data_IF_291795795114
#
_entry.id   IF_291795795114
#
_cell.length_a   1.000
_cell.length_b   1.000
_cell.length_c   1.000
_cell.angle_alpha   90.00
_cell.angle_beta   90.00
_cell.angle_gamma   90.00
#
_symmetry.space_group_name_H-M   'P 1'
#
loop_
_entity.id
_entity.type
_entity.pdbx_description
1 polymer ?
#
# COMPACT_ATOMS: atom_id res chain seq x y z
N UNK A 1 -18.51 12.17 -13.58
CA UNK A 1 -17.11 12.15 -13.03
C UNK A 1 -15.72 12.93 -13.31
N UNK A 2 -16.16 13.70 -14.75
CA UNK A 2 -15.52 14.79 -15.05
C UNK A 2 -15.56 16.34 -14.23
N UNK A 3 -16.76 16.23 -13.71
CA UNK A 3 -16.77 17.70 -12.53
C UNK A 3 -16.37 17.80 -11.91
N UNK A 4 -16.06 16.64 -11.11
CA UNK A 4 -15.32 16.17 -10.03
C UNK A 4 -13.90 16.39 -10.33
N UNK A 5 -13.67 15.71 -11.24
CA UNK A 5 -11.98 15.71 -11.37
C UNK A 5 -11.44 16.83 -11.74
N UNK A 6 -12.47 17.81 -12.77
CA UNK A 6 -12.56 19.35 -12.97
C UNK A 6 -12.33 19.90 -11.84
N UNK A 7 -12.66 19.74 -10.42
CA UNK A 7 -13.30 20.90 -9.10
C UNK A 7 -11.81 20.39 -8.32
N UNK A 8 -11.22 19.24 -8.69
CA UNK A 8 -9.76 18.79 -7.59
C UNK A 8 -8.21 19.21 -8.78
N UNK A 9 -8.95 19.88 -10.05
CA UNK A 9 -7.85 20.21 -10.73
C UNK A 9 -6.51 21.31 -10.15
N UNK A 10 -7.53 22.36 -9.59
CA UNK A 10 -6.14 23.56 -9.35
C UNK A 10 -5.22 22.54 -8.17
N UNK A 11 -5.87 21.77 -6.93
CA UNK A 11 -4.53 21.20 -6.27
C UNK A 11 -3.92 20.32 -7.25
N UNK A 12 -4.38 19.52 -7.82
CA UNK A 12 -3.95 18.20 -8.26
C UNK A 12 -2.53 18.71 -9.15
N UNK A 13 -3.12 20.05 -10.32
CA UNK A 13 -2.07 20.80 -11.22
C UNK A 13 -0.56 21.34 -10.74
N UNK A 14 -1.08 21.65 -9.25
CA UNK A 14 0.50 22.58 -8.77
C UNK A 14 1.57 22.34 -9.12
N UNK A 15 1.40 21.13 -8.23
CA UNK A 15 2.75 20.27 -8.56
C UNK A 15 3.73 20.27 -10.07
N UNK A 16 2.96 20.08 -11.02
CA UNK A 16 3.55 20.20 -12.43
C UNK A 16 3.64 21.53 -12.71
N UNK A 17 3.63 23.04 -12.42
CA UNK A 17 4.16 23.78 -12.23
C UNK A 17 5.42 24.30 -11.44
N UNK A 18 5.31 23.65 -10.51
CA UNK A 18 6.67 23.93 -9.49
C UNK A 18 7.79 24.26 -10.58
N UNK A 19 8.00 23.26 -11.25
CA UNK A 19 9.48 23.10 -12.00
C UNK A 19 9.00 24.20 -13.39
N UNK A 20 9.71 25.20 -13.72
CA UNK A 20 9.47 25.82 -15.55
C UNK A 20 9.14 25.10 -16.17
N UNK A 21 10.93 23.98 -16.17
CA UNK A 21 10.91 22.74 -17.42
C UNK A 21 9.89 21.85 -17.76
N UNK A 22 9.68 21.75 -18.61
CA UNK A 22 8.10 21.04 -18.83
C UNK A 22 8.67 19.53 -18.78
N UNK A 23 9.30 18.97 -19.21
CA UNK A 23 9.57 17.18 -18.95
C UNK A 23 10.06 17.28 -17.42
N UNK A 24 10.92 18.23 -16.72
CA UNK A 24 10.84 17.67 -15.15
C UNK A 24 10.03 18.01 -14.38
N UNK A 25 9.07 19.27 -14.59
CA UNK A 25 7.70 19.39 -14.35
C UNK A 25 6.79 18.24 -14.03
N UNK A 26 6.57 17.99 -15.47
CA UNK A 26 5.59 16.50 -15.50
C UNK A 26 6.48 15.25 -14.66
N UNK A 27 7.52 14.83 -14.27
CA UNK A 27 8.23 14.00 -14.17
C UNK A 27 8.02 14.04 -11.94
N UNK A 28 8.14 15.07 -11.91
CA UNK A 28 8.09 15.90 -10.31
C UNK A 28 6.56 15.72 -10.21
N UNK A 29 5.72 16.06 -10.70
CA UNK A 29 4.29 16.14 -10.42
C UNK A 29 3.65 14.94 -10.43
N UNK A 30 4.02 13.96 -11.47
CA UNK A 30 3.99 12.12 -11.43
C UNK A 30 4.43 11.64 -10.00
N UNK A 31 5.42 12.11 -9.29
CA UNK A 31 6.30 11.81 -8.57
C UNK A 31 5.09 12.21 -7.07
N UNK A 32 4.79 13.31 -7.11
CA UNK A 32 3.74 13.84 -6.19
C UNK A 32 2.30 13.57 -6.13
N UNK A 33 1.60 12.98 -7.61
CA UNK A 33 0.66 12.25 -7.64
C UNK A 33 0.68 11.31 -6.65
N UNK A 34 1.87 10.43 -7.42
CA UNK A 34 2.35 8.88 -6.95
C UNK A 34 2.00 8.90 -5.29
N UNK A 35 3.19 10.25 -4.70
CA UNK A 35 3.16 10.25 -3.17
C UNK A 35 1.46 10.22 -2.42
N UNK A 36 0.71 11.48 -2.93
CA UNK A 36 -0.91 11.38 -2.99
C UNK A 36 -1.46 10.27 -2.69
N UNK A 37 -1.56 9.50 -3.65
CA UNK A 37 -2.02 8.54 -3.66
C UNK A 37 -1.30 7.50 -2.94
N UNK A 38 -0.10 6.95 -2.62
CA UNK A 38 0.54 6.12 -1.35
C UNK A 38 -0.31 6.96 0.24
N UNK A 39 -0.30 8.30 0.30
CA UNK A 39 -0.42 9.18 1.87
C UNK A 39 -2.07 7.95 1.79
N UNK A 40 -2.76 8.60 0.66
CA UNK A 40 -4.18 8.57 0.82
C UNK A 40 -4.59 6.62 0.86
N UNK A 41 -4.04 6.11 0.16
CA UNK A 41 -3.64 4.55 0.58
C UNK A 41 -3.56 3.79 1.95
N UNK A 42 -2.26 4.32 2.49
CA UNK A 42 -1.84 4.30 3.53
C UNK A 42 -2.95 4.87 4.74
N UNK A 43 -3.64 5.80 4.94
CA UNK A 43 -4.04 6.04 5.20
C UNK A 43 -5.63 5.22 5.44
N UNK A 44 -6.36 4.80 4.01
CA UNK A 44 -7.59 4.02 4.25
C UNK A 44 -7.15 2.60 4.39
N UNK A 45 -5.90 2.07 4.27
CA UNK A 45 -5.51 0.64 4.74
C UNK A 45 -5.56 1.04 6.60
N UNK A 46 -5.20 1.95 7.10
CA UNK A 46 -4.57 2.40 8.42
C UNK A 46 -6.20 1.71 9.04
N UNK A 47 -6.96 2.72 8.33
CA UNK A 47 -8.54 2.98 9.26
C UNK A 47 -9.29 1.57 9.01
N UNK A 48 -9.05 0.75 7.58
CA UNK A 48 -9.90 -0.52 7.57
C UNK A 48 -9.11 -1.74 8.37
N UNK A 49 -8.08 -1.69 8.46
CA UNK A 49 -7.28 -2.47 9.50
C UNK A 49 -7.78 -2.08 11.25
N UNK A 50 -7.55 -1.15 11.33
CA UNK A 50 -8.61 -0.72 12.68
C UNK A 50 -10.07 -1.28 12.75
N UNK A 51 -10.78 -1.03 12.01
CA UNK A 51 -12.14 -1.80 11.98
C UNK A 51 -12.37 -3.18 11.77
N UNK A 52 -11.72 -3.68 11.08
CA UNK A 52 -11.41 -5.34 10.88
C UNK A 52 -10.50 -5.64 12.13
N UNK A 53 -9.80 -5.06 12.94
CA UNK A 53 -8.70 -5.18 14.00
C UNK A 53 -9.41 -6.82 14.51
N UNK A 54 -10.42 -6.61 15.10
CA UNK A 54 -11.24 -7.78 16.09
C UNK A 54 -10.89 -9.52 15.12
N UNK A 55 -11.57 -9.05 13.69
CA UNK A 55 -11.37 -10.48 12.56
C UNK A 55 -10.10 -10.50 12.48
N UNK A 56 -8.99 -9.66 11.70
CA UNK A 56 -7.89 -10.15 11.95
C UNK A 56 -7.00 -10.93 13.06
N UNK A 57 -7.37 -10.12 14.16
CA UNK A 57 -6.93 -10.90 15.40
C UNK A 57 -7.28 -12.01 15.65
N UNK A 58 -8.62 -12.79 15.44
CA UNK A 58 -9.21 -13.48 15.91
C UNK A 58 -8.38 -15.00 14.78
N UNK A 59 -8.13 -14.58 13.46
CA UNK A 59 -7.44 -15.58 12.22
C UNK A 59 -5.86 -15.67 12.86
N UNK A 60 -5.76 -14.35 13.32
CA UNK A 60 -3.78 -14.67 13.71
C UNK A 60 -4.30 -15.49 15.02
N UNK A 61 -4.37 -15.31 16.38
CA UNK A 61 -4.61 -16.14 17.17
C UNK A 61 -5.34 -17.89 16.95
N UNK A 62 -6.40 -17.99 16.19
CA UNK A 62 -6.48 -19.19 15.26
C UNK A 62 -5.42 -20.02 15.11
N UNK A 63 -4.78 -19.56 13.72
CA UNK A 63 -3.03 -19.78 13.26
C UNK A 63 -2.12 -20.04 14.27
N UNK A 64 -1.49 -18.79 14.98
CA UNK A 64 -1.41 -19.87 16.66
C UNK A 64 -1.38 -20.83 17.26
N UNK A 65 -2.64 -21.23 17.83
CA UNK A 65 -3.07 -21.95 18.18
C UNK A 65 -3.59 -23.43 17.61
N UNK A 66 -3.28 -23.46 16.21
CA UNK A 66 -3.18 -24.68 15.41
C UNK A 66 -1.74 -24.93 15.27
N UNK A 67 -1.09 -23.82 14.96
CA UNK A 67 0.46 -24.20 14.52
C UNK A 67 1.14 -25.16 15.98
N UNK A 68 1.05 -24.30 17.73
CA UNK A 68 0.86 -24.99 18.45
C UNK A 68 0.41 -26.57 18.75
N UNK A 69 -0.70 -26.71 18.39
CA UNK A 69 -1.19 -27.96 18.42
C UNK A 69 -0.43 -28.78 17.05
N UNK A 70 0.09 -28.33 16.07
CA UNK A 70 0.96 -28.83 15.17
C UNK A 70 1.89 -29.50 15.46
N UNK A 71 2.52 -28.64 16.25
CA UNK A 71 3.96 -29.15 16.69
C UNK A 71 3.47 -29.73 17.98
N UNK A 72 2.75 -30.23 18.90
CA UNK A 72 2.43 -31.18 19.69
C UNK A 72 2.48 -32.29 19.63
N UNK A 73 1.37 -32.17 17.77
CA UNK A 73 1.25 -33.69 17.46
C UNK A 73 2.00 -34.14 16.68
N UNK A 74 3.44 -33.44 15.88
CA UNK A 74 4.31 -33.76 15.00
C UNK A 74 5.16 -34.69 16.34
N UNK A 75 5.28 -33.59 17.23
CA UNK A 75 6.63 -34.51 18.39
C UNK A 75 6.04 -35.28 19.29
N UNK A 76 4.77 -35.77 19.15
CA UNK A 76 3.86 -37.00 19.82
C UNK A 76 4.18 -38.11 18.30
N UNK A 77 4.41 -38.11 17.45
CA UNK A 77 4.38 -38.91 16.27
C UNK A 77 3.12 -39.49 15.67
N UNK A 78 2.12 -38.31 16.04
CA UNK A 78 0.64 -38.75 15.24
C UNK A 78 0.58 -38.03 13.91
N UNK A 79 0.61 -38.57 12.90
CA UNK A 79 0.13 -38.18 11.20
C UNK A 79 -0.87 -38.06 11.22
N UNK A 80 -2.00 -38.85 11.86
CA UNK A 80 -3.54 -38.42 11.33
C UNK A 80 -3.81 -37.08 12.30
N UNK A 81 -3.22 -36.78 13.19
CA UNK A 81 -3.69 -35.69 14.01
C UNK A 81 -2.70 -34.47 13.68
N UNK A 82 -1.88 -34.40 13.24
CA UNK A 82 -0.72 -33.87 12.81
C UNK A 82 -1.96 -32.73 11.58
N UNK A 83 -2.09 -33.66 10.18
CA UNK A 83 -2.42 -33.96 9.53
C UNK A 83 -4.19 -32.57 9.41
N UNK A 84 -5.01 -33.24 10.65
CA UNK A 84 -6.23 -32.65 10.58
C UNK A 84 -6.23 -31.30 11.26
N UNK A 85 -5.08 -31.12 12.33
CA UNK A 85 -4.17 -29.65 12.83
C UNK A 85 -3.48 -28.81 11.87
N UNK A 86 -3.30 -29.73 11.04
CA UNK A 86 -2.57 -28.72 10.13
C UNK A 86 -3.60 -27.77 8.78
N UNK A 87 -4.47 -28.78 8.50
CA UNK A 87 -5.74 -28.17 7.96
C UNK A 87 -6.57 -27.22 8.09
N UNK A 88 -6.96 -27.36 9.51
CA UNK A 88 -7.29 -26.11 10.25
C UNK A 88 -6.40 -24.73 10.34
N UNK A 89 -5.04 -24.97 10.45
CA UNK A 89 -3.93 -23.46 10.44
C UNK A 89 -4.23 -23.02 9.11
N UNK A 90 -4.07 -23.91 7.61
CA UNK A 90 -4.32 -23.11 6.64
C UNK A 90 -5.49 -22.78 6.32
N UNK A 91 -6.69 -22.88 7.02
CA UNK A 91 -7.74 -22.47 6.37
C UNK A 91 -7.73 -20.97 7.62
N UNK A 92 -7.38 -21.17 8.68
CA UNK A 92 -7.44 -19.69 9.10
C UNK A 92 -6.22 -19.04 8.88
N UNK A 93 -5.04 -19.10 7.73
CA UNK A 93 -3.74 -18.85 7.44
C UNK A 93 -4.56 -17.78 5.85
N UNK A 94 -5.69 -18.71 5.10
CA UNK A 94 -6.47 -18.24 3.74
C UNK A 94 -7.58 -17.19 4.19
N UNK A 95 -8.13 -17.47 5.16
CA UNK A 95 -8.75 -16.15 5.96
C UNK A 95 -8.28 -15.17 6.04
N UNK A 96 -7.31 -15.09 6.80
CA UNK A 96 -6.08 -13.42 7.19
C UNK A 96 -6.03 -13.50 6.19
N UNK A 97 -4.95 -14.20 5.03
CA UNK A 97 -4.32 -13.89 3.81
C UNK A 97 -5.27 -13.06 2.88
N UNK A 98 -6.61 -13.68 2.87
CA UNK A 98 -7.92 -13.35 1.96
C UNK A 98 -7.87 -11.84 2.35
N UNK A 99 -8.35 -11.68 4.00
CA UNK A 99 -8.64 -10.30 4.42
C UNK A 99 -7.78 -9.18 3.92
N UNK A 100 -6.62 -9.53 4.58
CA UNK A 100 -5.44 -8.41 4.34
C UNK A 100 -5.02 -8.26 2.86
N UNK A 101 -5.45 -9.22 2.02
CA UNK A 101 -5.18 -9.25 0.40
C UNK A 101 -6.86 -8.30 0.11
N UNK A 102 -7.52 -8.12 0.12
CA UNK A 102 -8.88 -7.34 -0.10
C UNK A 102 -8.47 -6.30 0.42
N UNK A 103 -7.84 -5.44 2.03
CA UNK A 103 -8.04 -4.68 2.28
C UNK A 103 -6.79 -3.42 1.55
N UNK A 104 -5.81 -4.12 1.16
CA UNK A 104 -4.53 -3.76 0.30
C UNK A 104 -5.20 -3.24 -0.72
N UNK A 105 -5.95 -4.34 -1.57
CA UNK A 105 -6.91 -3.96 -3.11
C UNK A 105 -7.77 -2.76 -2.81
N UNK A 106 -8.54 -2.63 -1.66
CA UNK A 106 -9.43 -1.56 -1.18
C UNK A 106 -8.65 -0.50 -1.11
N UNK A 107 -6.92 -0.16 -0.71
CA UNK A 107 -6.40 0.90 -0.36
C UNK A 107 -5.67 1.45 -2.10
N UNK A 108 -5.90 0.70 -2.80
CA UNK A 108 -5.53 1.06 -3.90
C UNK A 108 -6.58 2.26 -4.91
N UNK A 109 -7.96 2.66 -3.99
CA UNK A 109 -9.23 3.52 -4.92
C UNK A 109 -8.07 4.78 -5.37
N UNK A 110 -7.41 5.57 -4.68
CA UNK A 110 -6.48 6.68 -5.86
C UNK A 110 -6.06 6.83 -6.81
N UNK A 111 -5.46 5.57 -6.97
CA UNK A 111 -4.94 5.31 -8.37
C UNK A 111 -5.58 5.31 -9.54
N UNK A 112 -6.79 4.77 -9.81
CA UNK A 112 -7.74 4.91 -10.71
C UNK A 112 -8.20 6.87 -11.32
N UNK A 113 -8.20 7.19 -9.94
CA UNK A 113 -9.01 8.75 -9.72
C UNK A 113 -7.41 9.55 -10.52
N UNK A 114 -6.40 9.12 -10.08
CA UNK A 114 -5.21 10.08 -10.27
C UNK A 114 -4.70 9.95 -11.78
N UNK A 115 -5.28 8.42 -12.11
CA UNK A 115 -4.90 8.25 -13.74
C UNK A 115 -6.32 8.72 -14.65
N UNK A 116 -7.20 9.14 -14.03
CA UNK A 116 -8.78 9.76 -14.65
C UNK A 116 -8.00 11.05 -14.91
N UNK A 117 -7.78 11.54 -13.87
CA UNK A 117 -7.44 13.27 -13.96
C UNK A 117 -5.92 13.52 -14.78
N UNK A 118 -5.08 12.18 -14.62
CA UNK A 118 -3.83 12.85 -15.49
C UNK A 118 -4.24 12.43 -17.19
N UNK A 119 -4.97 11.56 -17.53
CA UNK A 119 -5.46 11.39 -18.70
C UNK A 119 -6.42 12.46 -18.90
N UNK A 120 -7.29 12.94 -18.29
CA UNK A 120 -7.89 14.40 -18.73
C UNK A 120 -7.01 15.45 -18.88
N UNK A 121 -6.23 15.87 -18.48
CA UNK A 121 -5.26 17.08 -17.71
C UNK A 121 -4.12 17.13 -19.44
N UNK A 122 -3.71 16.12 -19.53
CA UNK A 122 -2.76 15.77 -20.71
C UNK A 122 -2.87 14.71 -21.22
N UNK A 123 -3.84 14.13 -21.34
CA UNK A 123 -4.23 13.48 -22.56
C UNK A 123 -2.85 12.19 -22.75
N UNK A 124 -2.49 12.21 -24.36
CA UNK A 124 -1.16 11.54 -24.61
C UNK A 124 -0.05 12.16 -24.07
N UNK A 125 0.39 13.56 -23.62
CA UNK A 125 1.20 13.92 -23.65
C UNK A 125 1.79 13.25 -22.32
N UNK A 126 2.93 13.01 -22.89
CA UNK A 126 4.36 12.04 -21.88
C UNK A 126 5.38 12.64 -22.73
N UNK A 127 6.69 12.94 -21.81
CA UNK A 127 8.20 13.46 -22.39
C UNK A 127 8.79 12.36 -23.22
N UNK A 128 9.35 13.17 -23.77
CA UNK A 128 10.35 12.39 -25.02
C UNK A 128 12.13 11.94 -24.43
N UNK A 129 12.12 11.02 -24.64
CA UNK A 129 13.32 10.25 -23.96
C UNK A 129 14.35 10.40 -25.00
N UNK A 130 15.82 10.72 -24.96
CA UNK A 130 16.57 10.85 -25.66
C UNK A 130 17.25 9.82 -26.04
N UNK A 131 16.85 8.37 -26.00
CA UNK A 131 17.26 6.96 -26.04
C UNK A 131 15.49 6.44 -25.82
N UNK A 132 15.36 5.11 -26.70
CA UNK A 132 14.04 4.13 -26.75
C UNK A 132 14.39 2.96 -25.77
N UNK A 133 13.57 2.85 -24.56
CA UNK A 133 13.40 1.71 -23.97
C UNK A 133 12.59 0.56 -24.34
N UNK A 134 13.54 -0.70 -23.94
CA UNK A 134 12.36 -1.99 -24.21
C UNK A 134 11.00 -1.86 -24.13
N UNK A 135 10.20 -2.24 -24.89
CA UNK A 135 9.00 -2.25 -24.60
C UNK A 135 8.39 -0.81 -24.49
N UNK A 136 8.96 0.01 -24.39
CA UNK A 136 8.21 1.58 -24.04
C UNK A 136 7.86 2.34 -25.02
N UNK A 137 9.42 2.39 -25.65
CA UNK A 137 9.87 3.26 -27.32
C UNK A 137 10.60 4.36 -26.57
N UNK A 138 10.69 5.73 -27.11
CA UNK A 138 11.21 6.68 -26.58
C UNK A 138 10.15 7.81 -26.01
N UNK A 139 9.01 7.18 -25.91
CA UNK A 139 7.67 8.45 -25.16
C UNK A 139 6.89 7.55 -24.38
N UNK A 140 7.52 6.83 -23.07
CA UNK A 140 6.94 5.83 -21.93
C UNK A 140 5.61 6.61 -21.84
N UNK A 141 4.63 6.00 -21.09
CA UNK A 141 3.05 6.88 -21.22
C UNK A 141 3.26 7.12 -19.58
N UNK A 142 2.09 7.44 -19.49
CA UNK A 142 1.58 8.09 -17.62
C UNK A 142 2.03 6.96 -16.96
N UNK A 143 1.40 5.80 -17.35
CA UNK A 143 1.43 4.76 -16.40
C UNK A 143 2.79 3.97 -15.95
N UNK A 144 3.88 4.09 -16.78
CA UNK A 144 5.38 3.78 -16.38
C UNK A 144 5.91 5.57 -15.32
N UNK A 145 5.28 6.41 -15.72
CA UNK A 145 6.00 7.30 -14.69
C UNK A 145 5.25 7.24 -13.55
N UNK A 146 4.40 7.04 -13.68
CA UNK A 146 3.38 7.12 -12.05
C UNK A 146 4.11 5.92 -11.16
N UNK A 147 4.07 4.69 -11.80
CA UNK A 147 4.57 3.18 -11.23
C UNK A 147 6.11 3.39 -10.67
N UNK A 148 6.68 4.10 -11.11
CA UNK A 148 8.29 4.27 -11.12
C UNK A 148 8.57 5.36 -10.45
N UNK A 149 7.53 6.04 -9.48
CA UNK A 149 7.69 6.50 -8.50
C UNK A 149 6.85 5.93 -7.21
N UNK A 150 5.71 5.10 -7.57
CA UNK A 150 4.70 4.89 -6.52
C UNK A 150 4.71 3.38 -5.88
N UNK A 151 6.01 2.54 -6.44
CA UNK A 151 6.19 1.78 -6.08
C UNK A 151 7.27 1.86 -5.28
N UNK A 152 8.28 2.48 -5.61
CA UNK A 152 9.54 2.34 -4.25
C UNK A 152 8.80 3.74 -2.88
N UNK A 153 8.04 4.45 -3.39
CA UNK A 153 7.76 5.60 -1.97
C UNK A 153 6.17 4.23 -1.53
N UNK A 154 5.46 3.53 -2.41
CA UNK A 154 4.94 2.60 -1.41
C UNK A 154 5.07 1.79 -0.35
N UNK A 155 6.73 1.45 -0.69
CA UNK A 155 7.26 0.59 -0.35
C UNK A 155 8.27 1.54 1.10
N UNK A 156 8.58 2.29 0.47
CA UNK A 156 9.05 3.25 1.58
C UNK A 156 8.30 3.48 2.78
N UNK A 157 7.21 4.26 2.58
CA UNK A 157 6.06 4.50 3.30
C UNK A 157 5.59 3.51 4.38
N UNK A 158 5.26 2.40 3.54
CA UNK A 158 4.78 1.49 4.25
C UNK A 158 5.23 1.32 4.93
N UNK A 159 6.62 0.92 5.21
CA UNK A 159 7.26 0.60 6.60
C UNK A 159 7.91 2.15 7.44
N UNK A 160 7.82 3.26 6.96
CA UNK A 160 7.68 4.04 8.02
C UNK A 160 6.48 4.75 8.66
N UNK A 161 5.37 4.14 8.15
CA UNK A 161 3.93 4.31 8.38
C UNK A 161 4.04 2.89 9.68
N UNK A 162 4.28 1.74 9.42
CA UNK A 162 4.25 1.20 10.44
C UNK A 162 5.37 1.69 11.67
N UNK A 163 6.11 2.11 11.23
CA UNK A 163 6.95 2.24 12.91
C UNK A 163 6.02 3.61 13.71
N UNK A 164 5.92 4.14 13.13
CA UNK A 164 4.87 5.35 13.17
C UNK A 164 3.47 4.36 13.88
N UNK A 165 3.17 3.75 14.01
CA UNK A 165 2.00 3.08 14.52
C UNK A 165 1.92 2.23 15.45
N UNK A 166 3.44 1.55 15.76
CA UNK A 166 4.03 1.02 16.45
C UNK A 166 4.27 1.79 18.26
N UNK A 167 4.94 2.95 17.38
CA UNK A 167 5.43 3.87 18.56
C UNK A 167 4.34 4.33 18.94
N UNK A 168 2.85 4.52 18.49
CA UNK A 168 1.78 5.33 19.18
C UNK A 168 1.31 4.27 19.91
N UNK A 169 1.70 3.05 19.73
CA UNK A 169 1.25 2.05 20.90
C UNK A 169 1.77 1.48 21.79
N UNK A 170 3.02 2.12 21.97
CA UNK A 170 4.02 2.00 23.28
C UNK A 170 3.17 3.02 24.36
N UNK A 171 2.93 2.41 25.69
CA UNK A 171 2.16 3.59 26.48
C UNK A 171 3.31 4.79 26.87
N UNK A 172 3.12 5.82 27.41
CA UNK A 172 3.86 7.11 27.29
C UNK A 172 4.29 6.72 29.15
N UNK A 173 3.91 5.42 29.62
CA UNK A 173 4.75 4.84 31.22
C UNK A 173 5.90 4.47 30.96
N UNK A 174 6.86 4.43 29.83
CA UNK A 174 7.84 3.59 29.85
C UNK A 174 9.06 4.31 29.50
N UNK A 175 8.34 5.79 28.97
CA UNK A 175 9.42 7.66 29.28
C UNK A 175 9.53 7.91 30.10
N UNK A 176 9.43 7.65 31.01
CA UNK A 176 9.51 8.23 32.77
C UNK A 176 10.61 7.40 33.36
N UNK A 177 11.72 6.60 32.91
CA UNK A 177 12.84 7.02 34.01
C UNK A 177 14.15 6.90 32.82
N UNK A 178 14.42 7.98 32.72
CA UNK A 178 16.15 8.89 32.70
C UNK A 178 16.21 10.06 33.21
N UNK A 179 16.17 9.89 34.54
CA UNK A 179 17.00 11.16 35.40
C UNK A 179 18.45 10.60 35.39
N UNK A 180 19.43 11.98 35.55
CA UNK A 180 20.37 12.39 34.93
C UNK A 180 21.33 11.33 35.27
#
# INVERSE_FOLDING_TARGET
METFLIWIDPVLVLPFRVIPHPETGYIFGMGCLALMAVILGLVTLSMANRLHARRLKKYQDQMQHYHKLGEQALSGGDKQAFKAVNRQGHEAFGYHFSLSGALFVASLWPIPIMFAWVKLRFGLLSPVLPFELPLFGNQPGMIFWFLLWYIPLRMYFSRVWRKLQLRKREPLSDQKIMYP
#
